data_IF_770403852530
#
_entry.id   IF_770403852530
#
_cell.length_a   1.000
_cell.length_b   1.000
_cell.length_c   1.000
_cell.angle_alpha   90.00
_cell.angle_beta   90.00
_cell.angle_gamma   90.00
#
_symmetry.space_group_name_H-M   'P 1'
#
loop_
_entity.id
_entity.type
_entity.pdbx_description
1 polymer ?
#
# COMPACT_ATOMS: atom_id res chain seq x y z
N UNK A 1 8.13 -2.89 -8.39
CA UNK A 1 7.07 -2.89 -8.78
C UNK A 1 6.23 -2.70 -10.17
N UNK A 2 5.18 -3.85 -10.03
CA UNK A 2 5.14 -3.51 -11.72
C UNK A 2 3.31 -3.09 -11.04
N UNK A 3 2.64 -2.33 -11.34
CA UNK A 3 0.98 -2.66 -11.47
C UNK A 3 0.51 -3.07 -12.24
N UNK A 4 0.70 -4.22 -12.98
CA UNK A 4 -0.52 -5.40 -13.60
C UNK A 4 -1.73 -5.65 -13.31
N UNK A 5 -2.22 -5.71 -14.19
CA UNK A 5 -4.46 -5.79 -14.27
C UNK A 5 -4.71 -4.66 -13.17
N UNK A 6 -5.54 -5.45 -12.69
CA UNK A 6 -5.99 -4.83 -11.37
C UNK A 6 -5.45 -5.30 -9.96
N UNK A 7 -5.35 -4.20 -9.11
CA UNK A 7 -4.86 -4.37 -8.07
C UNK A 7 -5.66 -5.08 -6.75
N UNK A 8 -4.90 -5.70 -6.12
CA UNK A 8 -5.87 -6.45 -4.69
C UNK A 8 -5.38 -6.26 -2.81
N UNK A 9 -6.09 -5.47 -2.29
CA UNK A 9 -5.62 -5.19 -1.52
C UNK A 9 -5.08 -6.66 -0.61
N UNK A 10 -3.90 -6.11 0.50
CA UNK A 10 -3.37 -7.17 1.26
C UNK A 10 -3.33 -6.85 2.87
N UNK A 11 -3.56 -7.25 3.40
CA UNK A 11 -3.26 -7.19 5.53
C UNK A 11 -1.90 -8.08 5.32
N UNK A 12 -1.16 -7.69 5.44
CA UNK A 12 0.44 -8.03 5.60
C UNK A 12 0.92 -7.75 6.77
N UNK A 13 1.14 -8.73 8.21
CA UNK A 13 1.81 -8.36 9.45
C UNK A 13 3.18 -9.59 9.49
N UNK A 14 4.14 -8.34 10.04
CA UNK A 14 5.34 -8.94 10.26
C UNK A 14 6.25 -8.48 11.83
N UNK A 15 6.79 -9.04 12.09
CA UNK A 15 7.90 -8.91 13.55
C UNK A 15 9.23 -9.10 13.24
N UNK A 16 10.22 -8.43 14.18
CA UNK A 16 11.59 -9.02 14.22
C UNK A 16 11.33 -10.78 14.66
N UNK A 17 12.26 -11.44 14.33
CA UNK A 17 12.68 -12.23 15.53
C UNK A 17 12.72 -12.36 16.79
N UNK A 18 12.21 -12.89 17.67
CA UNK A 18 12.62 -13.00 19.16
C UNK A 18 14.00 -12.95 18.99
N UNK A 19 14.59 -12.55 20.10
CA UNK A 19 16.00 -12.84 20.78
C UNK A 19 16.03 -12.58 22.41
N UNK A 20 17.22 -12.67 22.69
CA UNK A 20 17.30 -13.20 24.29
C UNK A 20 16.94 -11.69 25.01
N UNK A 21 17.22 -10.76 24.24
CA UNK A 21 17.11 -9.06 24.63
C UNK A 21 15.46 -8.83 24.19
N UNK A 22 14.50 -9.38 23.42
CA UNK A 22 13.14 -8.97 23.48
C UNK A 22 12.64 -10.52 22.91
N UNK A 23 12.17 -11.41 23.87
CA UNK A 23 11.14 -12.57 23.68
C UNK A 23 9.84 -12.14 22.86
N UNK A 24 9.46 -11.08 22.91
CA UNK A 24 8.24 -10.97 22.01
C UNK A 24 7.99 -9.24 21.27
N UNK A 25 8.34 -9.50 20.20
CA UNK A 25 8.96 -8.25 19.14
C UNK A 25 7.15 -7.93 19.02
N UNK A 26 7.05 -6.40 18.53
CA UNK A 26 5.83 -5.73 18.56
C UNK A 26 5.59 -6.27 17.03
N UNK A 27 4.17 -6.34 16.52
CA UNK A 27 3.40 -6.90 15.34
C UNK A 27 3.47 -5.51 14.71
N UNK A 28 3.69 -5.35 13.96
CA UNK A 28 3.58 -4.66 12.72
C UNK A 28 3.05 -4.39 11.52
N UNK A 29 1.46 -4.07 11.18
CA UNK A 29 0.25 -4.26 10.42
C UNK A 29 0.32 -2.90 9.38
N UNK A 30 0.52 -3.55 7.98
CA UNK A 30 0.73 -2.37 6.79
C UNK A 30 -0.98 -2.91 5.87
N UNK A 31 -1.84 -2.10 5.00
CA UNK A 31 -2.43 -2.19 4.26
C UNK A 31 -1.23 -1.93 3.02
N UNK A 32 -1.71 -3.08 2.18
CA UNK A 32 0.01 -3.46 0.39
C UNK A 32 -1.26 -3.60 -0.37
N UNK A 33 -1.06 -2.78 -1.57
CA UNK A 33 -1.70 -2.74 -2.74
C UNK A 33 -1.03 -3.45 -3.40
N UNK A 34 -0.92 -4.45 -4.35
CA UNK A 34 -0.49 -5.45 -5.02
C UNK A 34 -0.76 -6.03 -6.17
N UNK A 35 -0.26 -7.04 -6.94
CA UNK A 35 -0.94 -7.90 -7.66
C UNK A 35 -1.26 -9.21 -7.33
N UNK A 36 -0.08 -9.43 -6.76
CA UNK A 36 -0.21 -10.71 -5.54
C UNK A 36 0.65 -10.64 -4.22
N UNK A 37 0.52 -11.76 -3.77
CA UNK A 37 0.98 -11.75 -2.62
C UNK A 37 1.81 -11.92 -2.09
N UNK A 38 3.25 -12.69 -3.22
CA UNK A 38 4.94 -12.68 -3.62
C UNK A 38 4.99 -10.88 -3.46
N UNK A 39 4.64 -10.20 -3.88
CA UNK A 39 4.88 -8.55 -4.30
C UNK A 39 4.25 -7.92 -3.29
N UNK A 40 3.36 -8.43 -2.57
CA UNK A 40 2.81 -7.63 -1.25
C UNK A 40 3.44 -7.72 -0.27
N UNK A 41 4.08 -8.69 -0.22
CA UNK A 41 5.52 -9.26 1.05
C UNK A 41 6.79 -8.62 0.41
N UNK A 42 7.15 -8.76 -0.78
CA UNK A 42 8.03 -7.93 -1.11
C UNK A 42 7.39 -6.25 -0.85
N UNK A 43 6.54 -5.35 -0.60
CA UNK A 43 6.56 -4.54 -0.63
C UNK A 43 6.39 -4.02 0.97
N UNK A 44 5.51 -4.82 1.48
CA UNK A 44 5.93 -5.12 3.31
C UNK A 44 7.57 -4.46 3.67
N UNK A 45 8.24 -5.63 2.96
CA UNK A 45 9.47 -5.53 3.49
C UNK A 45 10.13 -3.87 3.10
N UNK A 46 9.76 -3.60 2.11
CA UNK A 46 10.41 -2.21 1.26
C UNK A 46 9.66 -0.94 2.70
N UNK A 47 8.78 -0.64 2.63
CA UNK A 47 8.18 -0.20 4.02
C UNK A 47 8.48 -0.15 5.01
N UNK A 48 8.83 -1.37 5.97
CA UNK A 48 9.09 -1.44 7.23
C UNK A 48 10.25 -1.68 7.51
N UNK A 49 11.38 -1.86 6.18
CA UNK A 49 12.82 -1.06 6.45
C UNK A 49 12.98 0.04 6.54
N UNK A 50 12.29 1.12 5.97
CA UNK A 50 12.23 2.33 5.83
C UNK A 50 12.11 3.00 7.07
N UNK A 51 10.36 2.39 7.79
CA UNK A 51 9.97 3.01 8.87
C UNK A 51 10.81 2.87 10.13
N UNK A 52 11.03 0.93 10.49
CA UNK A 52 11.42 0.52 11.60
C UNK A 52 12.85 -0.20 11.23
N UNK A 53 13.83 0.28 10.83
CA UNK A 53 14.86 -0.56 10.39
C UNK A 53 15.16 -1.81 10.83
N UNK A 54 13.98 -2.77 9.71
CA UNK A 54 13.71 -4.23 10.17
C UNK A 54 13.55 -4.97 8.67
N UNK A 55 14.61 -5.62 8.27
CA UNK A 55 15.12 -6.40 7.00
C UNK A 55 14.26 -8.12 6.91
N UNK A 56 14.24 -8.31 5.94
CA UNK A 56 13.79 -9.90 5.80
C UNK A 56 14.63 -10.68 6.64
N UNK A 57 15.88 -10.75 6.52
CA UNK A 57 16.25 -11.08 7.32
C UNK A 57 16.80 -11.64 9.22
N UNK A 58 16.08 -10.66 9.48
CA UNK A 58 16.03 -10.31 10.75
C UNK A 58 14.60 -10.38 11.27
N UNK A 59 13.76 -10.69 10.89
CA UNK A 59 11.97 -10.65 11.15
C UNK A 59 11.46 -11.54 10.15
N UNK A 60 10.14 -11.81 10.69
CA UNK A 60 9.44 -12.98 9.44
C UNK A 60 7.95 -12.31 9.42
N UNK A 61 7.48 -12.91 8.11
CA UNK A 61 6.09 -12.42 8.35
C UNK A 61 5.09 -13.37 8.55
N UNK A 62 4.27 -12.59 9.68
CA UNK A 62 3.11 -13.70 10.38
C UNK A 62 2.05 -13.94 9.56
N UNK A 63 1.55 -13.08 8.94
CA UNK A 63 0.37 -12.84 8.16
C UNK A 63 0.45 -12.49 6.96
N UNK A 64 0.24 -12.99 5.82
CA UNK A 64 -0.33 -12.21 4.20
C UNK A 64 -1.62 -12.73 3.87
N UNK A 65 -2.69 -11.75 4.32
CA UNK A 65 -3.45 -12.27 3.74
C UNK A 65 -4.24 -11.44 3.03
N UNK A 66 -5.59 -11.58 1.76
CA UNK A 66 -5.94 -10.72 0.76
C UNK A 66 -7.72 -9.84 1.40
N UNK A 67 -7.60 -8.73 1.23
CA UNK A 67 -8.62 -7.91 2.14
C UNK A 67 -9.88 -8.02 1.08
N UNK A 68 -10.79 -8.17 0.88
CA UNK A 68 -11.92 -8.02 0.00
C UNK A 68 -12.65 -6.83 0.76
N UNK A 69 -13.29 -5.96 -0.46
CA UNK A 69 -14.13 -4.78 0.36
C UNK A 69 -15.48 -5.38 0.68
N UNK A 70 -15.67 -4.24 1.65
CA UNK A 70 -16.80 -4.61 2.56
C UNK A 70 -18.09 -4.66 1.40
N UNK A 71 -18.07 -3.72 1.27
CA UNK A 71 -19.81 -2.98 0.08
C UNK A 71 -18.89 -3.03 -1.09
N UNK A 72 -18.92 -3.99 -1.85
CA UNK A 72 -18.28 -3.70 -3.58
C UNK A 72 -19.48 -3.23 -4.48
N UNK A 73 -20.63 -3.00 -4.37
CA UNK A 73 -21.59 -3.27 -5.22
C UNK A 73 -22.38 -1.28 -4.74
N UNK A 74 -21.56 -0.82 -3.92
CA UNK A 74 -21.89 0.13 -3.54
C UNK A 74 -21.10 1.65 -4.16
N UNK A 75 -21.17 2.39 -4.67
CA UNK A 75 -20.25 3.44 -5.10
C UNK A 75 -19.99 4.68 -4.23
N UNK A 76 -18.31 4.71 -3.77
CA UNK A 76 -17.75 5.40 -2.83
C UNK A 76 -17.01 6.16 -3.37
N UNK A 77 -16.85 7.48 -2.55
CA UNK A 77 -15.22 8.79 -3.39
C UNK A 77 -14.44 7.71 -2.33
N UNK A 78 -13.02 8.16 -2.85
CA UNK A 78 -12.02 7.62 -2.03
C UNK A 78 -10.52 8.55 -1.75
N UNK A 79 -9.84 9.69 -1.01
CA UNK A 79 -8.86 10.37 -0.46
C UNK A 79 -8.06 9.33 -0.43
N UNK A 80 -6.87 9.57 -1.47
CA UNK A 80 -5.82 8.63 -1.40
C UNK A 80 -4.46 9.76 -1.29
N UNK A 81 -4.02 9.46 -0.74
CA UNK A 81 -2.64 10.35 0.25
C UNK A 81 -1.20 9.56 -0.43
N UNK A 82 -0.83 10.21 -1.62
CA UNK A 82 0.31 9.54 -1.84
C UNK A 82 2.11 10.30 -1.68
N UNK A 83 2.57 9.65 -1.74
CA UNK A 83 3.91 10.30 -2.05
C UNK A 83 4.28 9.74 -3.36
N UNK A 84 5.36 10.54 -4.29
CA UNK A 84 5.61 10.40 -5.59
C UNK A 84 7.11 11.13 -5.95
N UNK A 85 7.86 10.04 -6.20
CA UNK A 85 9.19 10.84 -6.82
C UNK A 85 8.96 11.46 -8.47
N UNK A 86 9.50 12.47 -8.41
CA UNK A 86 9.11 12.79 -9.76
C UNK A 86 10.55 13.17 -10.67
N UNK A 87 10.77 13.43 -11.29
CA UNK A 87 12.19 13.93 -12.02
C UNK A 87 13.40 14.83 -11.27
N UNK A 88 12.71 15.72 -10.50
CA UNK A 88 13.35 16.78 -9.91
C UNK A 88 12.96 16.71 -8.32
N UNK A 89 12.29 15.86 -7.88
CA UNK A 89 12.40 15.92 -6.16
C UNK A 89 11.16 15.21 -6.04
N UNK A 90 11.41 14.74 -4.32
CA UNK A 90 9.48 14.04 -3.86
C UNK A 90 8.53 14.62 -3.62
N UNK A 91 7.62 14.44 -3.85
CA UNK A 91 6.55 15.35 -3.65
C UNK A 91 5.19 14.22 -3.16
N UNK A 92 4.11 15.03 -2.05
CA UNK A 92 3.24 14.73 -1.32
C UNK A 92 1.98 15.08 -2.09
N UNK A 93 1.14 14.27 -2.54
CA UNK A 93 -0.14 14.52 -3.60
C UNK A 93 -1.39 14.19 -2.64
N UNK A 94 -2.45 14.57 -2.42
CA UNK A 94 -4.19 14.49 -2.51
C UNK A 94 -4.93 14.35 -3.59
N UNK A 95 -5.73 12.71 -3.76
CA UNK A 95 -6.39 12.92 -5.04
C UNK A 95 -7.85 12.05 -4.58
N UNK A 96 -8.48 12.12 -5.14
CA UNK A 96 -9.75 11.97 -5.05
C UNK A 96 -10.25 10.88 -6.23
N UNK A 97 -10.91 9.84 -5.59
CA UNK A 97 -11.26 9.08 -7.04
C UNK A 97 -12.83 8.36 -6.74
N UNK A 98 -13.56 7.91 -7.84
CA UNK A 98 -14.36 7.39 -7.35
C UNK A 98 -14.85 6.08 -7.67
N UNK A 99 -15.16 4.94 -7.27
CA UNK A 99 -15.19 4.02 -7.54
C UNK A 99 -16.07 2.51 -5.99
N UNK A 100 -15.86 1.58 -7.01
CA UNK A 100 -16.73 0.40 -6.04
C UNK A 100 -15.65 -0.38 -5.08
N UNK A 101 -14.40 0.18 -5.15
CA UNK A 101 -13.78 -0.84 -4.16
C UNK A 101 -12.23 0.07 -4.55
N UNK A 102 -11.75 -0.22 -2.85
CA UNK A 102 -10.83 0.23 -2.21
C UNK A 102 -9.22 0.01 -3.43
N UNK A 103 -9.21 -0.98 -3.62
CA UNK A 103 -8.05 -1.59 -5.01
C UNK A 103 -8.40 -1.00 -6.33
N UNK A 104 -9.65 -0.96 -6.78
CA UNK A 104 -9.78 -0.51 -7.84
C UNK A 104 -9.43 1.37 -7.78
N UNK A 105 -9.65 1.74 -6.82
CA UNK A 105 -9.30 3.28 -6.86
C UNK A 105 -8.25 3.79 -6.56
N UNK A 106 -7.25 2.69 -5.77
CA UNK A 106 -5.64 2.65 -6.45
C UNK A 106 -5.08 2.48 -7.61
N UNK A 107 -5.75 1.22 -8.24
CA UNK A 107 -5.78 0.86 -9.40
C UNK A 107 -5.78 1.86 -10.61
N UNK A 108 -6.98 3.05 -10.26
CA UNK A 108 -6.83 4.43 -10.95
C UNK A 108 -6.12 5.49 -10.90
N UNK A 109 -5.50 4.90 -9.19
CA UNK A 109 -4.69 6.42 -9.23
C UNK A 109 -2.91 5.98 -9.88
N UNK A 110 -2.83 4.78 -9.79
CA UNK A 110 -1.68 4.68 -10.48
C UNK A 110 -1.63 4.76 -11.97
N UNK A 111 -2.50 4.39 -12.44
CA UNK A 111 -3.10 4.66 -14.02
C UNK A 111 -2.73 6.08 -14.43
N UNK A 112 -3.38 7.01 -13.79
CA UNK A 112 -3.40 8.61 -13.67
C UNK A 112 -2.34 9.17 -13.32
N UNK A 113 -1.73 8.33 -12.51
CA UNK A 113 -0.09 9.07 -11.97
C UNK A 113 0.75 8.58 -13.19
N UNK A 114 0.78 8.09 -13.96
CA UNK A 114 1.35 7.29 -14.96
C UNK A 114 0.71 8.16 -16.31
N UNK A 115 -0.52 8.62 -16.21
CA UNK A 115 -0.44 9.03 -17.61
C UNK A 115 -0.14 10.79 -17.54
N UNK A 116 -0.53 11.06 -16.26
CA UNK A 116 0.06 12.69 -16.26
C UNK A 116 0.96 12.99 -16.23
N UNK A 117 1.35 12.53 -15.27
CA UNK A 117 3.15 12.39 -14.43
C UNK A 117 4.25 11.74 -14.84
N UNK A 118 3.91 10.72 -16.02
CA UNK A 118 4.82 9.66 -15.93
C UNK A 118 5.39 8.88 -14.75
N UNK A 119 4.69 8.93 -13.81
CA UNK A 119 5.32 8.70 -12.31
C UNK A 119 5.44 6.70 -12.78
N UNK A 120 6.43 6.49 -12.43
CA UNK A 120 6.16 4.65 -12.19
C UNK A 120 5.65 4.37 -10.94
N UNK A 121 5.57 2.78 -11.33
CA UNK A 121 4.77 2.34 -9.89
C UNK A 121 5.77 2.03 -8.72
N UNK A 122 6.68 2.27 -8.90
CA UNK A 122 8.15 2.20 -7.94
C UNK A 122 8.66 3.74 -6.82
N UNK A 123 8.11 4.36 -8.11
CA UNK A 123 8.23 5.84 -7.35
C UNK A 123 6.72 6.55 -6.78
N UNK A 124 5.75 5.40 -6.86
CA UNK A 124 4.48 5.99 -5.86
C UNK A 124 4.68 5.76 -5.24
N UNK A 125 4.28 5.37 -3.62
CA UNK A 125 3.81 5.17 -2.33
C UNK A 125 2.63 5.71 -2.28
N UNK A 126 1.65 4.70 -1.61
CA UNK A 126 0.37 4.80 -1.31
C UNK A 126 0.40 4.85 0.34
N UNK A 127 0.47 6.20 0.88
CA UNK A 127 0.36 6.21 2.35
C UNK A 127 -0.76 6.04 3.05
N UNK A 128 -1.86 6.73 2.52
CA UNK A 128 -3.13 6.11 3.26
C UNK A 128 -4.59 6.36 1.87
N UNK A 129 -5.71 5.58 1.91
CA UNK A 129 -6.73 5.68 1.46
C UNK A 129 -7.69 5.68 2.68
N UNK A 130 -8.56 6.56 2.26
CA UNK A 130 -10.20 6.69 3.31
C UNK A 130 -11.17 6.86 2.17
N UNK A 131 -12.13 6.19 2.72
CA UNK A 131 -13.40 6.40 2.07
C UNK A 131 -14.04 7.91 2.51
N UNK A 132 -14.71 8.55 1.11
CA UNK A 132 -15.20 9.98 1.59
C UNK A 132 -16.09 10.34 1.91
N UNK A 133 -17.19 10.79 2.75
CA UNK A 133 -18.65 11.30 1.89
C UNK A 133 -18.56 12.58 1.15
N UNK A 134 -19.62 12.15 0.16
CA UNK A 134 -19.72 13.65 -1.17
C UNK A 134 -19.86 14.78 -0.52
N UNK A 135 -20.07 14.97 0.92
CA UNK A 135 -19.99 16.52 1.31
C UNK A 135 -18.83 17.27 1.99
N UNK A 136 -17.65 16.71 2.16
CA UNK A 136 -16.55 16.92 2.20
C UNK A 136 -15.51 17.44 0.99
#
# INVERSE_FOLDING_TARGET
MKASGTLREYKVVGRRLPTPKCHTPPLYRMRIFAPNHVVAKSRFWYFVSQLKKMKKSSGETVYCGQVFEKSPLRVKNFGIWLRCDSRSGTHNMYREYRDLTTAGAVTQCYRDMGARHRARAHSIQIMMVEEIAASK
#
